data_IF_193277587327
#
_entry.id   IF_193277587327
#
_cell.length_a   1.000
_cell.length_b   1.000
_cell.length_c   1.000
_cell.angle_alpha   90.00
_cell.angle_beta   90.00
_cell.angle_gamma   90.00
#
_symmetry.space_group_name_H-M   'P 1'
#
loop_
_entity.id
_entity.type
_entity.pdbx_description
1 polymer ?
#
# COMPACT_ATOMS: atom_id res chain seq x y z
N UNK A 1 -37.76 43.99 16.10
CA UNK A 1 -37.67 42.53 15.57
C UNK A 1 -37.46 42.33 14.13
N UNK A 2 -38.07 43.28 13.67
CA UNK A 2 -37.29 43.41 11.75
C UNK A 2 -36.23 43.63 11.99
N UNK A 3 -35.64 44.54 12.52
CA UNK A 3 -33.83 44.65 12.44
C UNK A 3 -32.97 43.09 12.63
N UNK A 4 -33.33 42.74 13.53
CA UNK A 4 -32.77 41.52 13.99
C UNK A 4 -32.97 40.20 13.63
N UNK A 5 -34.23 40.22 12.62
CA UNK A 5 -34.09 38.91 11.21
C UNK A 5 -33.09 39.46 10.12
N UNK A 6 -33.36 40.64 9.75
CA UNK A 6 -32.71 41.08 8.57
C UNK A 6 -30.90 40.62 8.86
N UNK A 7 -30.58 41.01 10.14
CA UNK A 7 -29.34 41.09 10.14
C UNK A 7 -28.83 39.43 10.60
N UNK A 8 -29.83 38.40 11.34
CA UNK A 8 -29.95 36.96 10.93
C UNK A 8 -29.50 36.44 9.49
N UNK A 9 -30.29 36.61 8.67
CA UNK A 9 -30.57 36.34 7.12
C UNK A 9 -29.09 37.12 6.87
N UNK A 10 -28.54 38.08 7.12
CA UNK A 10 -27.36 38.52 6.24
C UNK A 10 -25.69 37.75 6.65
N UNK A 11 -26.11 37.15 8.11
CA UNK A 11 -25.14 36.55 8.14
C UNK A 11 -24.95 35.19 7.77
N UNK A 12 -26.40 34.53 7.93
CA UNK A 12 -26.42 32.99 7.11
C UNK A 12 -25.94 33.19 5.50
N UNK A 13 -26.46 33.97 4.85
CA UNK A 13 -26.03 34.03 3.71
C UNK A 13 -24.46 34.67 3.01
N UNK A 14 -23.99 35.20 4.20
CA UNK A 14 -22.26 35.31 3.97
C UNK A 14 -22.21 33.95 4.44
N UNK A 15 -22.62 33.26 6.02
CA UNK A 15 -21.66 32.16 5.54
C UNK A 15 -21.84 31.21 4.74
N UNK A 16 -22.92 31.09 3.48
CA UNK A 16 -23.20 29.85 2.77
C UNK A 16 -22.29 30.59 1.52
N UNK A 17 -21.75 31.98 1.29
CA UNK A 17 -20.97 32.36 0.17
C UNK A 17 -19.39 32.03 0.54
N UNK A 18 -18.90 31.59 1.84
CA UNK A 18 -17.64 31.49 1.92
C UNK A 18 -17.39 30.07 1.75
N UNK A 19 -18.65 28.90 2.06
CA UNK A 19 -18.54 27.81 1.30
C UNK A 19 -18.09 27.51 -0.03
N UNK A 20 -18.33 28.24 -0.82
CA UNK A 20 -18.47 27.91 -2.38
C UNK A 20 -16.92 28.30 -3.21
N UNK A 21 -16.59 28.93 -2.17
CA UNK A 21 -15.03 28.71 -2.88
C UNK A 21 -13.80 28.03 -2.71
N UNK A 22 -13.92 27.13 -2.54
CA UNK A 22 -13.45 25.42 -2.57
C UNK A 22 -12.80 25.56 -4.08
N UNK A 23 -11.79 25.93 -4.60
CA UNK A 23 -11.53 25.72 -5.76
C UNK A 23 -11.45 23.93 -6.04
N UNK A 24 -11.86 23.63 -6.86
CA UNK A 24 -11.29 21.85 -6.98
C UNK A 24 -10.20 21.73 -7.57
N UNK A 25 -9.00 21.10 -7.21
CA UNK A 25 -8.16 20.86 -7.36
C UNK A 25 -8.33 21.03 -9.28
N UNK A 26 -7.27 21.74 -9.96
CA UNK A 26 -7.32 21.53 -10.88
C UNK A 26 -6.91 19.51 -11.32
N UNK A 27 -7.71 19.29 -12.39
CA UNK A 27 -7.46 18.32 -12.95
C UNK A 27 -5.94 17.98 -13.20
N UNK A 28 -5.10 16.46 -12.33
CA UNK A 28 -4.06 16.18 -12.79
C UNK A 28 -3.66 16.14 -14.05
N UNK A 29 -2.36 16.23 -14.74
CA UNK A 29 -1.96 16.09 -16.03
C UNK A 29 -1.82 14.64 -16.23
N UNK A 30 -2.43 13.49 -17.47
CA UNK A 30 -2.47 11.99 -17.14
C UNK A 30 -1.00 12.03 -17.87
N UNK A 31 -0.03 11.09 -17.17
CA UNK A 31 1.27 10.51 -16.93
C UNK A 31 0.69 8.83 -17.15
N UNK A 32 1.74 8.34 -18.39
CA UNK A 32 2.30 7.29 -18.66
C UNK A 32 2.78 6.59 -17.47
N UNK A 33 2.12 5.36 -17.05
CA UNK A 33 2.91 4.34 -16.04
C UNK A 33 4.28 3.80 -16.69
N UNK A 34 5.16 3.98 -15.86
CA UNK A 34 6.21 3.18 -16.22
C UNK A 34 6.73 2.21 -15.71
N UNK A 35 5.66 0.46 -16.26
CA UNK A 35 5.76 -0.51 -15.51
C UNK A 35 6.94 -1.52 -16.02
N UNK A 36 7.73 -1.33 -17.06
CA UNK A 36 8.23 -2.39 -17.99
C UNK A 36 9.65 -1.94 -18.28
N UNK A 37 10.30 -0.64 -17.27
CA UNK A 37 11.62 -0.12 -17.34
C UNK A 37 12.25 -1.06 -16.78
N UNK A 38 13.40 -1.29 -16.79
CA UNK A 38 14.95 -1.65 -16.06
C UNK A 38 15.96 -0.41 -15.60
N UNK A 39 15.68 0.50 -16.78
CA UNK A 39 15.85 1.87 -16.60
C UNK A 39 14.86 2.90 -16.19
N UNK A 40 15.31 3.24 -14.83
CA UNK A 40 14.67 4.14 -14.47
C UNK A 40 14.48 5.85 -14.92
N UNK A 41 13.82 6.16 -15.02
CA UNK A 41 13.30 7.81 -15.42
C UNK A 41 14.47 8.64 -14.19
N UNK A 42 15.16 10.17 -14.34
CA UNK A 42 15.55 11.15 -13.73
C UNK A 42 14.34 11.74 -13.81
N UNK A 43 14.54 12.79 -12.36
CA UNK A 43 13.76 14.09 -13.10
C UNK A 43 14.92 15.03 -13.97
N UNK A 44 14.05 15.61 -14.44
CA UNK A 44 14.72 17.27 -15.28
C UNK A 44 14.86 17.90 -14.83
N UNK A 45 14.48 18.35 -13.59
CA UNK A 45 14.39 19.12 -12.87
C UNK A 45 14.35 18.77 -11.45
N UNK A 46 14.25 19.54 -10.44
CA UNK A 46 13.96 19.79 -8.95
C UNK A 46 12.20 20.25 -8.89
N UNK A 47 11.40 19.40 -9.59
CA UNK A 47 10.15 20.04 -9.01
C UNK A 47 10.05 20.05 -7.73
N UNK A 48 8.64 21.76 -7.83
CA UNK A 48 8.54 21.76 -6.11
C UNK A 48 7.93 20.53 -5.37
N UNK A 49 8.49 20.70 -4.14
CA UNK A 49 8.30 19.57 -3.06
C UNK A 49 7.48 19.97 -2.01
N UNK A 50 6.60 19.09 -1.39
CA UNK A 50 6.03 19.61 -0.42
C UNK A 50 7.01 19.42 0.75
N UNK A 51 6.29 20.17 1.86
CA UNK A 51 6.97 20.31 3.18
C UNK A 51 7.16 19.14 3.73
N UNK A 52 7.52 18.51 4.92
CA UNK A 52 7.38 16.94 5.24
C UNK A 52 6.12 16.88 6.12
N UNK A 53 5.62 15.97 5.58
CA UNK A 53 3.95 15.55 5.54
C UNK A 53 3.90 14.71 6.63
N UNK A 54 2.92 15.16 7.45
CA UNK A 54 1.83 13.99 8.47
C UNK A 54 2.23 12.32 7.70
N UNK A 55 2.82 11.26 9.07
CA UNK A 55 2.57 10.05 8.64
C UNK A 55 1.35 9.73 8.10
N UNK A 56 1.01 8.86 7.08
CA UNK A 56 -0.21 7.78 6.90
C UNK A 56 -0.80 7.23 7.89
N UNK A 57 -1.85 7.03 8.31
CA UNK A 57 -2.33 6.43 9.99
C UNK A 57 -1.93 5.01 9.88
N UNK A 58 -1.17 4.50 8.92
CA UNK A 58 -0.97 3.09 8.54
C UNK A 58 -1.77 2.30 7.66
N UNK A 59 -0.83 1.10 6.87
CA UNK A 59 -1.65 0.52 5.99
C UNK A 59 -2.90 -0.03 6.61
N UNK A 60 -3.55 0.34 5.54
CA UNK A 60 -5.13 -0.30 6.01
C UNK A 60 -5.36 -1.69 6.35
N UNK A 61 -6.35 -2.09 6.77
CA UNK A 61 -6.49 -3.24 7.06
C UNK A 61 -6.95 -4.24 5.91
N UNK A 62 -6.38 -4.98 4.98
CA UNK A 62 -6.44 -5.43 3.46
C UNK A 62 -7.65 -6.10 3.30
N UNK A 63 -7.80 -6.19 2.16
CA UNK A 63 -9.06 -7.16 1.50
C UNK A 63 -8.82 -8.40 1.76
N UNK A 64 -9.57 -9.14 2.59
CA UNK A 64 -9.08 -10.52 2.25
C UNK A 64 -9.37 -11.61 1.46
N UNK A 65 -8.50 -12.05 0.69
CA UNK A 65 -8.59 -13.08 -0.53
C UNK A 65 -9.74 -13.57 -0.51
N UNK A 66 -10.50 -13.54 -2.07
CA UNK A 66 -11.89 -13.78 -2.38
C UNK A 66 -13.03 -12.86 -2.63
N UNK A 67 -14.17 -13.35 -2.76
CA UNK A 67 -15.52 -12.72 -3.00
C UNK A 67 -16.50 -13.48 -2.49
N UNK A 68 -17.43 -12.61 -1.74
CA UNK A 68 -18.56 -13.13 -1.34
C UNK A 68 -18.77 -13.48 0.05
N UNK A 69 -17.40 -13.23 1.13
CA UNK A 69 -16.86 -13.05 2.03
C UNK A 69 -17.98 -13.24 3.29
N UNK A 70 -17.56 -14.28 3.84
CA UNK A 70 -19.10 -14.84 5.31
C UNK A 70 -18.12 -13.99 6.02
N UNK A 71 -18.72 -13.18 7.11
CA UNK A 71 -18.33 -12.37 8.42
C UNK A 71 -18.62 -13.34 9.10
N UNK A 72 -18.19 -13.17 10.27
CA UNK A 72 -18.34 -13.31 11.59
C UNK A 72 -18.19 -12.39 12.83
N UNK A 73 -18.86 -12.44 13.88
CA UNK A 73 -18.87 -11.43 14.50
C UNK A 73 -18.95 -11.98 16.24
N UNK A 74 -17.77 -11.69 17.22
CA UNK A 74 -17.66 -12.76 18.32
C UNK A 74 -17.97 -14.09 18.38
N UNK A 75 -17.30 -14.28 17.08
CA UNK A 75 -17.69 -16.08 17.02
C UNK A 75 -18.94 -16.65 16.40
N UNK A 76 -20.34 -15.67 16.10
CA UNK A 76 -21.22 -16.05 15.61
C UNK A 76 -21.51 -15.66 14.14
N UNK A 77 -22.09 -16.36 13.21
CA UNK A 77 -22.33 -16.03 11.88
C UNK A 77 -22.76 -14.97 11.45
N UNK A 78 -22.82 -14.27 10.81
CA UNK A 78 -23.67 -13.29 10.29
C UNK A 78 -24.27 -13.62 9.03
N UNK A 79 -25.51 -14.40 9.33
CA UNK A 79 -26.33 -14.67 8.12
C UNK A 79 -26.76 -13.68 7.33
N UNK A 80 -26.60 -13.87 6.18
CA UNK A 80 -27.28 -12.78 4.64
C UNK A 80 -25.48 -11.51 4.34
N UNK A 81 -24.87 -11.58 5.47
CA UNK A 81 -23.70 -10.19 5.30
C UNK A 81 -22.25 -11.70 4.59
N UNK A 82 -22.75 -10.53 3.15
CA UNK A 82 -21.19 -10.86 2.35
C UNK A 82 -20.52 -10.00 1.91
N UNK A 83 -19.27 -10.04 2.10
CA UNK A 83 -18.23 -9.03 2.01
C UNK A 83 -17.72 -9.24 0.25
N UNK A 84 -18.06 -8.32 -0.70
CA UNK A 84 -18.00 -7.63 -1.89
C UNK A 84 -16.56 -7.58 -2.38
N UNK A 85 -15.65 -7.96 -2.37
CA UNK A 85 -13.99 -7.32 -2.32
C UNK A 85 -13.71 -7.10 -4.10
N UNK A 86 -14.69 -7.56 -5.07
CA UNK A 86 -14.69 -7.29 -6.41
C UNK A 86 -14.71 -6.00 -6.96
N UNK A 87 -13.45 -4.80 -7.46
CA UNK A 87 -13.81 -3.96 -7.64
C UNK A 87 -13.35 -3.90 -9.46
N UNK A 88 -13.44 -2.89 -10.26
CA UNK A 88 -13.46 -2.68 -11.67
C UNK A 88 -12.64 -1.58 -12.03
N UNK A 89 -11.30 -1.52 -12.52
CA UNK A 89 -10.61 -0.59 -13.18
C UNK A 89 -11.04 0.83 -13.11
N UNK A 90 -11.97 0.76 -14.43
CA UNK A 90 -12.82 2.09 -14.37
C UNK A 90 -13.33 2.94 -13.18
N UNK A 91 -13.92 2.47 -12.30
CA UNK A 91 -14.38 2.53 -11.13
C UNK A 91 -14.15 2.64 -9.94
N UNK A 92 -12.98 3.19 -9.40
CA UNK A 92 -12.09 2.84 -8.54
C UNK A 92 -12.61 4.16 -7.51
N UNK A 93 -12.28 5.61 -8.14
CA UNK A 93 -13.15 6.02 -7.42
C UNK A 93 -11.86 7.29 -7.23
N UNK A 94 -11.77 8.58 -6.15
CA UNK A 94 -11.17 8.98 -6.30
C UNK A 94 -10.15 8.84 -5.17
N UNK A 95 -8.81 9.24 -5.31
CA UNK A 95 -7.86 8.78 -4.47
C UNK A 95 -7.34 10.05 -3.22
N UNK A 96 -7.73 9.71 -2.04
CA UNK A 96 -7.54 10.69 -0.81
C UNK A 96 -5.89 10.10 0.06
N UNK A 97 -5.27 10.81 -0.14
CA UNK A 97 -3.66 10.50 0.46
C UNK A 97 -4.05 10.25 2.12
N UNK A 98 -3.77 9.83 2.90
CA UNK A 98 -3.96 9.12 4.10
C UNK A 98 -5.39 9.15 4.21
N UNK A 99 -6.29 8.13 3.94
CA UNK A 99 -7.81 8.09 3.98
C UNK A 99 -7.79 6.72 5.43
N UNK A 100 -7.83 7.44 6.37
CA UNK A 100 -7.91 6.62 7.58
C UNK A 100 -8.66 5.29 7.67
N UNK A 101 -8.66 4.56 8.69
CA UNK A 101 -9.62 3.23 9.01
C UNK A 101 -11.14 3.66 8.91
N UNK A 102 -11.39 4.32 9.19
CA UNK A 102 -12.68 5.12 9.37
C UNK A 102 -13.14 5.70 7.48
N UNK A 103 -12.20 5.76 7.03
CA UNK A 103 -12.63 5.60 5.37
C UNK A 103 -12.36 4.38 4.73
N UNK A 104 -11.59 3.41 5.29
CA UNK A 104 -12.02 1.77 4.57
C UNK A 104 -12.58 1.19 5.17
N UNK A 105 -13.78 1.45 6.25
CA UNK A 105 -14.73 1.15 6.62
C UNK A 105 -15.91 1.66 5.91
N UNK A 106 -15.91 2.90 5.79
CA UNK A 106 -16.38 3.54 4.68
C UNK A 106 -16.59 2.92 3.59
N UNK A 107 -15.37 3.05 2.74
CA UNK A 107 -15.15 2.28 1.35
C UNK A 107 -16.04 0.58 1.56
N UNK A 108 -15.99 -0.15 2.66
CA UNK A 108 -16.30 -1.41 2.46
C UNK A 108 -17.53 -1.79 2.61
N UNK A 109 -18.62 -0.49 3.48
CA UNK A 109 -19.61 -0.13 3.26
C UNK A 109 -20.63 0.43 1.96
N UNK A 110 -19.60 0.72 0.99
CA UNK A 110 -19.87 1.51 -0.03
C UNK A 110 -20.06 2.56 -0.35
N UNK A 111 -19.89 3.23 0.84
CA UNK A 111 -19.99 4.94 1.83
C UNK A 111 -19.19 5.52 0.91
N UNK A 112 -17.87 5.70 1.04
CA UNK A 112 -16.62 5.90 0.13
C UNK A 112 -16.66 6.16 -1.20
N UNK A 113 -16.43 7.54 -1.93
CA UNK A 113 -15.96 7.72 -3.31
C UNK A 113 -15.16 6.73 -3.51
N UNK A 114 -13.82 6.94 -2.53
CA UNK A 114 -12.53 5.72 -3.19
C UNK A 114 -13.21 4.13 -2.53
N UNK A 115 -12.94 3.62 -4.17
CA UNK A 115 -13.13 1.87 -3.45
C UNK A 115 -11.82 0.92 -3.47
N UNK A 116 -12.10 0.23 -2.55
CA UNK A 116 -10.60 -0.52 -2.20
C UNK A 116 -11.08 -1.75 -2.82
N UNK A 117 -10.36 -3.01 -3.31
CA UNK A 117 -10.64 -4.12 -3.37
C UNK A 117 -9.89 -5.09 -4.17
N UNK A 118 -10.28 -6.03 -4.72
CA UNK A 118 -9.29 -6.79 -5.92
C UNK A 118 -9.89 -7.12 -7.43
N UNK A 119 -9.27 -6.65 -7.66
CA UNK A 119 -9.49 -7.35 -8.96
C UNK A 119 -8.24 -7.88 -9.66
N UNK A 120 -8.39 -9.36 -10.91
CA UNK A 120 -7.31 -9.96 -11.58
C UNK A 120 -6.95 -9.55 -12.76
N UNK A 121 -5.87 -9.31 -12.95
CA UNK A 121 -5.29 -8.96 -14.15
C UNK A 121 -4.59 -10.24 -15.29
N UNK A 122 -4.46 -10.48 -16.46
CA UNK A 122 -3.50 -11.10 -16.98
C UNK A 122 -2.23 -11.09 -16.75
N UNK A 123 -1.63 -10.29 -16.38
CA UNK A 123 0.26 -10.14 -16.69
C UNK A 123 0.30 -9.32 -15.06
N UNK A 124 -0.35 -9.00 -13.80
CA UNK A 124 -0.20 -9.07 -12.80
C UNK A 124 -0.73 -9.76 -11.54
N UNK A 125 -1.55 -10.67 -12.04
CA UNK A 125 -2.38 -11.57 -11.45
C UNK A 125 -3.41 -10.86 -10.51
N UNK A 126 -3.80 -11.04 -9.48
CA UNK A 126 -4.44 -10.16 -8.53
C UNK A 126 -3.81 -9.13 -8.17
N UNK A 127 -4.63 -8.01 -8.11
CA UNK A 127 -4.29 -6.91 -7.21
C UNK A 127 -4.70 -6.27 -6.34
N UNK A 128 -4.44 -5.98 -5.11
CA UNK A 128 -5.02 -4.91 -3.86
C UNK A 128 -4.79 -3.82 -4.08
N UNK A 129 -6.07 -2.70 -4.96
CA UNK A 129 -6.09 -1.38 -4.75
C UNK A 129 -5.84 -1.08 -3.45
N UNK A 130 -6.00 -1.21 -2.33
CA UNK A 130 -5.60 -0.53 -0.91
C UNK A 130 -3.79 -0.72 -0.32
N UNK A 131 -3.47 -1.90 -1.15
CA UNK A 131 -1.84 -1.92 -1.33
C UNK A 131 -1.36 -0.84 -1.77
N UNK A 132 -1.89 -0.75 -2.94
CA UNK A 132 -1.35 0.02 -3.97
C UNK A 132 -1.37 1.25 -3.68
N UNK A 133 -2.70 1.78 -2.98
CA UNK A 133 -2.50 3.03 -2.58
C UNK A 133 -1.80 3.58 -1.56
N UNK A 134 -1.91 2.40 -0.64
CA UNK A 134 -1.29 2.67 0.74
C UNK A 134 0.04 3.06 0.78
N UNK A 135 1.17 2.31 -0.38
CA UNK A 135 2.44 2.19 -0.24
C UNK A 135 2.54 3.36 -1.18
N UNK A 136 1.36 3.45 -2.50
CA UNK A 136 1.82 5.33 -2.83
C UNK A 136 2.15 6.46 -1.74
N UNK A 137 0.93 6.18 -1.25
CA UNK A 137 1.12 7.34 0.08
C UNK A 137 2.30 7.15 1.12
N UNK A 138 2.66 5.99 1.08
CA UNK A 138 3.93 6.33 2.48
C UNK A 138 4.83 6.46 1.62
N UNK A 139 5.54 6.11 -0.22
CA UNK A 139 5.82 6.55 -0.39
C UNK A 139 6.10 8.37 -1.05
N UNK A 140 5.39 8.68 -1.34
CA UNK A 140 5.20 10.30 -0.82
C UNK A 140 5.47 10.85 0.18
N UNK A 141 4.91 10.16 1.32
CA UNK A 141 5.46 10.51 2.69
C UNK A 141 6.71 10.70 3.38
N UNK A 142 7.21 9.55 2.76
CA UNK A 142 9.11 9.16 2.66
C UNK A 142 9.58 10.36 2.01
N UNK A 143 9.19 10.90 0.90
CA UNK A 143 10.05 11.55 -0.33
C UNK A 143 9.53 12.74 0.06
N UNK A 144 8.79 13.43 1.19
CA UNK A 144 9.54 14.52 1.61
C UNK A 144 8.96 14.96 2.73
N UNK A 145 10.06 13.62 3.71
CA UNK A 145 10.70 13.56 4.84
C UNK A 145 12.24 13.69 4.30
N UNK A 146 12.86 12.80 3.14
CA UNK A 146 14.07 12.24 2.96
C UNK A 146 14.49 13.77 2.02
N UNK A 147 13.85 14.56 1.54
CA UNK A 147 14.26 15.72 0.48
C UNK A 147 14.46 16.87 1.18
N UNK A 148 13.80 16.94 2.48
CA UNK A 148 14.34 17.54 3.38
C UNK A 148 15.18 17.60 3.99
N UNK A 149 15.80 16.54 4.49
CA UNK A 149 16.90 16.42 4.76
C UNK A 149 18.09 15.43 4.26
N UNK A 150 17.79 15.58 3.27
CA UNK A 150 19.08 14.43 2.42
C UNK A 150 20.65 14.73 2.74
N UNK A 151 21.32 13.78 3.21
CA UNK A 151 22.58 14.11 3.42
C UNK A 151 22.73 14.08 4.79
N UNK A 152 21.82 14.53 6.02
CA UNK A 152 22.29 14.60 7.38
C UNK A 152 21.99 13.23 7.50
N UNK A 153 22.69 13.20 8.69
CA UNK A 153 22.21 11.86 9.68
C UNK A 153 20.70 12.22 10.64
N UNK A 154 19.58 11.37 10.51
CA UNK A 154 18.82 11.41 11.44
C UNK A 154 18.27 10.02 11.79
N UNK A 155 16.87 9.78 12.47
CA UNK A 155 16.03 8.80 13.07
C UNK A 155 14.62 9.14 12.49
N UNK A 156 13.25 8.43 11.63
CA UNK A 156 12.33 8.78 11.23
C UNK A 156 11.77 7.63 12.52
N UNK A 157 11.21 8.24 13.15
CA UNK A 157 10.13 6.87 14.13
C UNK A 157 8.68 7.05 13.31
N UNK A 158 8.42 5.62 13.39
CA UNK A 158 7.56 5.70 12.76
C UNK A 158 6.38 4.25 13.99
N UNK A 159 4.99 5.14 13.86
CA UNK A 159 3.79 3.57 14.57
C UNK A 159 4.52 2.38 14.73
N UNK A 160 4.03 2.10 16.19
CA UNK A 160 4.58 0.71 16.49
C UNK A 160 3.69 -0.21 15.88
N UNK A 161 4.28 -1.54 15.07
CA UNK A 161 3.91 -2.81 14.44
C UNK A 161 4.30 -3.99 15.49
N UNK A 162 3.81 -4.10 16.37
CA UNK A 162 5.00 -5.77 17.04
C UNK A 162 6.28 -4.98 17.13
N UNK A 163 7.16 -4.80 16.31
CA UNK A 163 8.37 -3.84 16.79
C UNK A 163 7.66 -2.17 16.49
N UNK A 164 8.82 -1.72 17.46
CA UNK A 164 9.03 -0.37 17.25
C UNK A 164 9.86 0.03 15.77
N UNK A 165 9.28 0.85 14.99
CA UNK A 165 10.04 0.62 13.71
C UNK A 165 10.55 2.56 13.41
N UNK A 166 12.00 2.34 13.26
CA UNK A 166 12.63 3.23 13.07
C UNK A 166 13.67 3.01 11.69
N UNK A 167 13.43 4.51 10.88
CA UNK A 167 14.38 4.32 9.95
C UNK A 167 15.35 5.52 10.45
N UNK A 168 16.97 4.81 10.02
CA UNK A 168 17.99 5.88 10.75
C UNK A 168 18.64 5.92 8.87
N UNK A 169 18.60 6.95 8.72
CA UNK A 169 19.37 7.70 7.88
C UNK A 169 20.58 8.19 7.77
N UNK A 170 21.30 7.40 7.15
CA UNK A 170 23.29 7.95 7.16
C UNK A 170 24.10 9.12 6.67
N UNK A 171 24.40 10.06 7.57
CA UNK A 171 25.58 11.51 7.06
C UNK A 171 26.25 10.80 5.40
N UNK A 172 25.57 11.67 4.25
CA UNK A 172 26.24 11.07 3.23
C UNK A 172 26.72 12.75 2.78
N UNK A 173 27.17 12.85 1.65
CA UNK A 173 27.60 13.97 0.62
C UNK A 173 26.16 13.95 -0.43
N UNK A 174 25.35 14.75 -0.61
CA UNK A 174 24.34 15.00 -1.95
C UNK A 174 24.94 14.95 -2.75
N UNK A 175 23.80 14.62 -3.98
CA UNK A 175 24.60 14.97 -5.55
C UNK A 175 24.65 16.53 -5.39
N UNK A 176 25.18 17.60 -6.41
CA UNK A 176 25.27 19.12 -6.14
C UNK A 176 24.14 19.67 -7.08
N UNK A 177 23.62 18.57 -8.18
CA UNK A 177 22.75 18.82 -9.01
C UNK A 177 21.44 18.57 -8.18
N UNK A 178 20.97 19.76 -8.41
CA UNK A 178 19.33 19.64 -7.74
C UNK A 178 18.46 18.30 -8.09
N UNK A 179 18.16 18.07 -9.22
CA UNK A 179 17.66 17.19 -9.74
C UNK A 179 17.97 16.01 -9.60
N UNK A 180 19.56 15.53 -9.75
CA UNK A 180 19.40 14.90 -9.10
C UNK A 180 19.66 14.67 -7.64
N UNK A 181 19.85 15.36 -6.77
CA UNK A 181 19.44 15.13 -5.18
C UNK A 181 17.87 14.54 -5.05
N UNK A 182 16.73 15.30 -5.80
CA UNK A 182 15.40 14.73 -6.25
C UNK A 182 15.51 13.78 -6.61
N UNK A 183 15.92 12.81 -8.16
CA UNK A 183 15.87 11.65 -8.05
C UNK A 183 16.68 10.45 -7.18
N UNK A 184 17.04 10.94 -6.67
CA UNK A 184 17.87 10.02 -5.25
C UNK A 184 16.52 9.91 -4.40
N UNK A 185 16.27 11.29 -3.55
CA UNK A 185 15.35 10.97 -2.79
C UNK A 185 14.25 10.11 -2.96
N UNK A 186 13.26 10.00 -4.19
CA UNK A 186 12.25 9.63 -4.84
C UNK A 186 12.59 7.98 -4.30
N UNK A 187 13.89 7.55 -5.25
CA UNK A 187 14.44 6.10 -5.16
C UNK A 187 14.64 5.56 -3.68
N UNK A 188 14.88 6.53 -3.14
CA UNK A 188 15.25 6.05 -1.61
C UNK A 188 13.66 5.81 -0.93
N UNK A 189 12.89 6.78 -1.07
CA UNK A 189 11.26 6.59 -0.44
C UNK A 189 10.63 5.94 -1.32
N UNK A 190 10.78 5.69 -1.99
CA UNK A 190 9.79 4.39 -3.04
C UNK A 190 10.34 2.79 -2.11
N UNK A 191 11.57 2.36 -1.93
CA UNK A 191 12.66 1.31 -1.26
C UNK A 191 11.65 0.99 -0.08
N UNK A 192 11.92 2.60 0.95
CA UNK A 192 11.47 2.45 1.93
C UNK A 192 10.20 2.22 2.14
N UNK A 193 9.24 2.48 1.32
CA UNK A 193 8.06 2.18 1.29
C UNK A 193 7.65 0.96 0.93
N UNK A 194 8.15 0.17 0.13
CA UNK A 194 7.98 -1.52 0.04
C UNK A 194 8.43 -2.05 1.10
N UNK A 195 9.21 -1.46 2.20
CA UNK A 195 10.51 -2.15 3.23
C UNK A 195 9.44 -2.31 4.02
N UNK A 196 8.29 -1.27 4.21
CA UNK A 196 7.34 -0.93 5.26
C UNK A 196 6.37 -2.36 4.88
N UNK A 197 5.93 -1.62 3.51
CA UNK A 197 5.10 -2.92 3.38
C UNK A 197 5.31 -4.79 3.68
N UNK A 198 6.43 -4.66 3.55
CA UNK A 198 7.05 -6.30 3.83
C UNK A 198 7.09 -6.58 5.19
N UNK A 199 7.57 -5.71 6.21
CA UNK A 199 7.18 -5.54 7.55
C UNK A 199 5.78 -5.77 7.93
N UNK A 200 4.81 -5.20 6.97
CA UNK A 200 3.49 -5.00 7.89
C UNK A 200 2.69 -6.89 7.59
N UNK A 201 3.29 -7.46 6.36
CA UNK A 201 2.73 -8.57 6.41
C UNK A 201 3.41 -9.87 7.25
N UNK A 202 4.28 -9.95 7.51
CA UNK A 202 5.21 -10.26 8.64
C UNK A 202 4.76 -9.78 10.12
N UNK A 203 4.22 -8.90 10.46
CA UNK A 203 3.89 -8.21 11.54
C UNK A 203 2.75 -9.08 12.02
N UNK A 204 1.25 -8.89 10.78
CA UNK A 204 0.21 -9.15 10.37
C UNK A 204 0.32 -10.93 10.74
N UNK A 205 0.85 -11.65 10.32
CA UNK A 205 1.42 -12.98 10.34
C UNK A 205 1.61 -13.36 11.59
N UNK A 206 2.63 -12.60 12.41
CA UNK A 206 3.12 -12.65 14.05
C UNK A 206 1.98 -12.36 14.76
N UNK A 207 0.92 -11.77 14.93
CA UNK A 207 -0.48 -11.50 15.57
C UNK A 207 -0.70 -9.83 15.32
N UNK A 208 -0.17 -8.97 15.08
CA UNK A 208 -0.21 -7.35 14.48
C UNK A 208 -1.82 -7.39 14.19
N UNK A 209 -2.47 -6.00 15.02
CA UNK A 209 -4.01 -6.07 14.71
C UNK A 209 -4.01 -4.82 14.84
N UNK A 210 -4.58 -3.74 13.31
CA UNK A 210 -4.38 -2.89 13.14
C UNK A 210 -5.70 -3.09 14.12
N UNK A 211 -6.85 -3.52 14.39
CA UNK A 211 -8.57 -3.23 15.07
C UNK A 211 -8.22 -4.19 15.86
N UNK A 212 -7.94 -3.90 17.14
CA UNK A 212 -7.91 -5.09 18.64
C UNK A 212 -9.07 -5.94 18.39
N UNK A 213 -8.72 -7.29 18.92
CA UNK A 213 -9.90 -8.09 18.28
C UNK A 213 -10.14 -8.59 17.26
N UNK A 214 -9.70 -8.13 16.12
CA UNK A 214 -9.74 -8.36 14.88
C UNK A 214 -8.01 -9.29 14.12
N UNK A 215 -8.32 -10.31 14.23
CA UNK A 215 -6.78 -10.89 13.44
C UNK A 215 -6.62 -11.13 11.89
N UNK A 216 -5.65 -10.00 11.51
CA UNK A 216 -5.25 -10.10 10.09
C UNK A 216 -4.10 -11.45 9.66
N UNK A 217 -3.78 -11.97 10.83
CA UNK A 217 -3.18 -13.27 9.97
C UNK A 217 -4.16 -13.74 9.06
N UNK A 218 -5.16 -13.64 8.94
CA UNK A 218 -6.04 -14.03 7.63
C UNK A 218 -5.43 -13.80 6.18
N UNK A 219 -4.97 -12.70 6.16
CA UNK A 219 -4.75 -11.95 4.77
C UNK A 219 -2.85 -11.42 4.66
N UNK A 220 -2.36 -12.05 5.92
CA UNK A 220 -0.96 -11.83 6.31
C UNK A 220 -0.25 -12.69 4.93
N UNK A 221 0.14 -12.43 4.11
CA UNK A 221 1.22 -12.94 2.86
C UNK A 221 0.66 -12.97 1.75
N UNK A 222 -0.57 -12.40 1.62
CA UNK A 222 -1.62 -13.06 0.35
C UNK A 222 -1.04 -13.33 -0.72
N UNK A 223 -1.61 -13.67 -1.93
CA UNK A 223 -1.01 -13.93 -3.11
C UNK A 223 -0.27 -12.66 -3.81
N UNK A 224 -1.49 -11.74 -3.46
CA UNK A 224 -1.33 -10.09 -4.20
C UNK A 224 -0.49 -9.33 -3.34
N UNK A 225 -0.61 -9.24 -2.43
CA UNK A 225 0.04 -7.99 -1.48
C UNK A 225 1.40 -7.42 -1.51
N UNK A 226 2.28 -8.44 -1.98
CA UNK A 226 3.66 -7.57 -1.99
C UNK A 226 3.96 -7.45 -3.24
N UNK A 227 3.09 -7.45 -4.68
CA UNK A 227 3.73 -7.19 -5.78
C UNK A 227 2.56 -6.17 -6.39
N UNK A 228 1.19 -5.82 -5.52
CA UNK A 228 0.42 -4.37 -5.18
C UNK A 228 0.74 -3.30 -4.79
N UNK A 229 1.92 -3.81 -3.09
CA UNK A 229 2.62 -2.77 -2.74
C UNK A 229 3.80 -2.25 -3.46
N UNK A 230 4.30 -3.14 -4.83
CA UNK A 230 5.58 -2.87 -5.45
C UNK A 230 5.00 -1.91 -6.65
N UNK A 231 3.60 -2.74 -6.82
CA UNK A 231 3.18 -1.68 -7.87
C UNK A 231 2.55 -0.10 -7.44
N UNK A 232 2.05 0.15 -6.45
CA UNK A 232 2.29 1.30 -5.69
C UNK A 232 2.85 2.24 -5.58
N UNK A 233 4.37 1.69 -5.10
CA UNK A 233 5.59 2.14 -4.92
C UNK A 233 5.95 2.67 -6.28
N UNK A 234 6.21 1.79 -7.54
CA UNK A 234 6.14 2.01 -8.70
C UNK A 234 5.76 3.59 -9.46
N UNK A 235 4.35 3.21 -9.33
CA UNK A 235 3.27 4.15 -9.45
C UNK A 235 3.82 5.60 -9.15
N UNK A 236 3.85 6.00 -7.61
CA UNK A 236 4.41 7.24 -6.87
C UNK A 236 5.68 7.70 -7.10
N UNK A 237 6.72 6.83 -7.31
CA UNK A 237 7.79 6.78 -8.01
C UNK A 237 8.18 7.35 -9.15
N UNK A 238 7.28 6.61 -9.96
CA UNK A 238 7.06 7.37 -11.29
C UNK A 238 6.13 8.95 -11.59
N UNK A 239 5.20 8.75 -10.73
CA UNK A 239 4.49 10.83 -10.59
C UNK A 239 5.38 11.82 -9.53
N UNK A 240 6.30 11.31 -8.54
CA UNK A 240 7.17 12.09 -8.27
C UNK A 240 7.98 12.69 -9.18
N UNK A 241 8.94 11.67 -10.25
CA UNK A 241 9.50 11.97 -10.60
C UNK A 241 9.09 12.73 -12.54
N UNK A 242 8.01 12.90 -12.32
CA UNK A 242 7.53 13.51 -13.27
C UNK A 242 6.54 15.15 -12.79
N UNK A 243 6.68 15.21 -11.80
CA UNK A 243 6.32 16.70 -10.91
C UNK A 243 5.28 16.73 -10.47
N UNK A 244 4.51 15.28 -10.43
CA UNK A 244 3.06 15.44 -9.98
C UNK A 244 2.83 15.16 -8.69
N UNK A 245 3.46 15.88 -7.61
CA UNK A 245 3.91 15.94 -6.32
C UNK A 245 3.93 16.90 -5.32
N UNK A 246 3.71 18.23 -6.60
CA UNK A 246 4.29 19.64 -5.76
C UNK A 246 2.62 19.74 -4.56
N UNK A 247 1.95 18.97 -4.45
CA UNK A 247 0.88 19.15 -3.68
C UNK A 247 -0.16 17.60 -2.88
N UNK A 248 -0.38 17.58 -1.96
CA UNK A 248 -1.54 16.07 -2.12
C UNK A 248 -2.41 16.17 -2.71
N UNK A 249 -3.17 17.30 -3.12
CA UNK A 249 -4.14 17.08 -3.97
C UNK A 249 -3.72 16.73 -5.20
N UNK A 250 -3.09 17.08 -5.75
CA UNK A 250 -2.06 16.73 -7.47
C UNK A 250 -1.69 15.59 -7.23
N UNK A 251 -0.89 14.92 -6.13
CA UNK A 251 -0.85 13.82 -6.21
C UNK A 251 -1.87 12.40 -5.93
N UNK A 252 -2.53 12.89 -5.33
CA UNK A 252 -3.87 11.98 -5.09
C UNK A 252 -5.11 11.98 -6.74
N UNK A 253 -4.68 13.27 -7.32
CA UNK A 253 -5.63 12.96 -7.99
C UNK A 253 -4.42 12.40 -9.74
N UNK A 254 -2.88 12.68 -10.12
CA UNK A 254 -2.45 11.60 -10.28
C UNK A 254 -2.57 10.41 -10.57
N UNK A 255 -2.35 9.73 -8.77
CA UNK A 255 -2.90 8.35 -8.32
C UNK A 255 -4.24 7.77 -9.19
N UNK A 256 -5.12 9.33 -8.86
CA UNK A 256 -6.92 8.43 -9.24
C UNK A 256 -6.85 8.41 -11.14
N UNK A 257 -5.21 8.90 -11.66
CA UNK A 257 -5.59 9.33 -13.16
C UNK A 257 -4.50 7.66 -13.80
N UNK A 258 -3.31 7.58 -13.08
CA UNK A 258 -2.87 6.55 -13.58
C UNK A 258 -3.22 4.95 -13.23
N UNK A 259 -3.70 4.90 -12.33
CA UNK A 259 -4.04 3.59 -11.61
C UNK A 259 -4.85 2.80 -12.45
N UNK A 260 -5.71 3.66 -12.93
CA UNK A 260 -6.84 2.45 -14.20
C UNK A 260 -5.98 2.61 -15.15
N UNK A 261 -5.42 3.16 -15.66
CA UNK A 261 -3.88 3.53 -17.01
C UNK A 261 -3.19 2.42 -16.42
N UNK A 262 -2.75 2.22 -15.68
CA UNK A 262 -1.95 0.96 -15.43
C UNK A 262 -2.33 -0.62 -15.23
N UNK A 263 -3.47 -0.52 -14.80
CA UNK A 263 -4.62 -1.73 -14.50
C UNK A 263 -4.57 -2.42 -16.08
N UNK A 264 -5.19 -1.31 -16.48
CA UNK A 264 -5.10 -1.70 -18.14
C UNK A 264 -4.25 -2.37 -18.96
N UNK A 265 -3.13 -1.65 -19.04
CA UNK A 265 -1.74 -2.19 -19.15
C UNK A 265 -1.17 -3.40 -18.73
N UNK A 266 -1.81 -3.60 -17.28
CA UNK A 266 -1.67 -5.19 -16.82
C UNK A 266 -2.71 -6.36 -17.39
N UNK A 267 -3.64 -5.92 -18.37
CA UNK A 267 -4.65 -6.50 -18.90
C UNK A 267 -5.41 -6.56 -17.73
N UNK A 268 -6.40 -5.87 -17.13
CA UNK A 268 -7.44 -5.64 -15.89
C UNK A 268 -8.46 -6.59 -16.50
N UNK A 269 -9.22 -7.62 -16.00
CA UNK A 269 -10.72 -7.93 -16.16
C UNK A 269 -11.45 -7.47 -15.63
N UNK A 270 -13.04 -7.44 -16.16
CA UNK A 270 -13.98 -6.94 -15.79
C UNK A 270 -13.79 -7.39 -14.30
N UNK A 271 -15.04 -7.08 -13.89
CA UNK A 271 -15.38 -7.63 -12.56
C UNK A 271 -15.88 -9.74 -12.84
N UNK A 272 -16.78 -10.07 -13.73
CA UNK A 272 -17.11 -11.19 -14.05
C UNK A 272 -15.99 -12.00 -14.64
N UNK A 273 -15.19 -11.70 -15.07
CA UNK A 273 -13.96 -12.47 -15.46
C UNK A 273 -12.73 -12.40 -13.98
N UNK A 274 -12.76 -11.54 -13.04
CA UNK A 274 -12.13 -11.45 -12.32
C UNK A 274 -12.74 -12.22 -10.79
N UNK A 275 -14.14 -12.52 -10.59
CA UNK A 275 -14.54 -13.50 -10.37
C UNK A 275 -14.63 -15.28 -10.64
N UNK A 276 -14.28 -15.15 -12.21
CA UNK A 276 -14.50 -16.55 -12.32
C UNK A 276 -12.84 -16.98 -12.02
N UNK A 277 -11.94 -16.20 -12.24
CA UNK A 277 -10.41 -16.44 -12.06
C UNK A 277 -10.14 -16.49 -9.94
N UNK A 278 -11.35 -16.13 -9.33
CA UNK A 278 -11.41 -16.29 -7.98
C UNK A 278 -12.23 -17.80 -7.83
N UNK A 279 -12.93 -17.92 -8.41
CA UNK A 279 -13.99 -19.07 -8.57
C UNK A 279 -13.17 -20.65 -9.22
N UNK A 280 -12.27 -20.71 -10.18
CA UNK A 280 -10.99 -21.32 -10.83
C UNK A 280 -10.08 -21.47 -9.52
N UNK A 281 -9.44 -20.66 -8.71
CA UNK A 281 -8.61 -21.22 -7.61
C UNK A 281 -8.87 -21.82 -6.13
N UNK A 282 -10.49 -21.32 -6.14
CA UNK A 282 -11.40 -21.75 -4.87
C UNK A 282 -10.88 -23.43 -4.28
N UNK A 283 -10.64 -23.52 -3.40
CA UNK A 283 -10.23 -25.41 -2.66
C UNK A 283 -8.55 -25.19 -2.98
N UNK A 284 -8.04 -24.09 -4.08
CA UNK A 284 -6.53 -24.22 -3.92
C UNK A 284 -5.81 -23.25 -3.30
N UNK A 285 -5.98 -21.52 -3.87
CA UNK A 285 -5.65 -20.57 -3.15
C UNK A 285 -6.72 -20.03 -1.70
N UNK A 286 -7.49 -20.04 -1.49
CA UNK A 286 -8.13 -19.98 -0.96
C UNK A 286 -9.39 -20.67 -0.84
N UNK A 287 -10.52 -20.87 0.93
CA UNK A 287 -11.73 -21.61 0.72
C UNK A 287 -12.87 -20.82 0.77
N UNK A 288 -14.00 -20.73 -0.17
CA UNK A 288 -15.06 -19.89 0.25
C UNK A 288 -15.85 -20.35 0.75
N UNK A 289 -16.08 -21.63 1.62
CA UNK A 289 -16.70 -22.70 2.55
C UNK A 289 -15.95 -21.60 4.34
N UNK A 290 -15.20 -21.37 4.25
CA UNK A 290 -14.27 -20.84 5.61
C UNK A 290 -14.89 -19.26 5.23
N UNK A 291 -15.09 -18.60 7.20
CA UNK A 291 -15.40 -17.08 6.89
C UNK A 291 -14.07 -16.55 7.69
N UNK A 292 -14.42 -15.05 7.13
CA UNK A 292 -13.17 -14.15 7.77
C UNK A 292 -12.84 -14.53 9.34
N UNK A 293 -11.77 -14.26 9.66
CA UNK A 293 -10.93 -14.72 10.61
C UNK A 293 -10.11 -16.10 10.89
N UNK A 294 -10.60 -16.72 10.12
CA UNK A 294 -10.05 -18.52 10.00
C UNK A 294 -8.92 -18.20 9.26
N UNK A 295 -7.33 -18.83 10.04
CA UNK A 295 -6.52 -18.43 8.69
C UNK A 295 -6.70 -19.38 7.60
N UNK A 296 -7.40 -20.10 7.42
CA UNK A 296 -7.01 -20.93 6.33
C UNK A 296 -8.11 -20.87 5.57
N UNK A 297 -9.04 -19.77 5.66
CA UNK A 297 -9.48 -19.25 4.27
C UNK A 297 -8.57 -19.12 3.42
N UNK A 298 -7.38 -18.18 3.67
CA UNK A 298 -6.25 -18.02 2.76
C UNK A 298 -5.41 -19.53 2.61
N UNK A 299 -5.40 -20.59 1.70
CA UNK A 299 -4.38 -21.27 1.89
C UNK A 299 -3.71 -21.13 0.82
N UNK A 300 -3.25 -20.55 -0.16
CA UNK A 300 -1.80 -20.17 -0.61
C UNK A 300 -1.34 -18.91 -0.75
N UNK A 301 0.03 -18.60 0.08
CA UNK A 301 0.23 -17.36 0.95
C UNK A 301 1.99 -17.05 -0.31
N UNK A 302 2.52 -16.06 0.00
CA UNK A 302 3.41 -15.76 -1.21
C UNK A 302 4.49 -15.49 0.07
N UNK A 303 5.27 -15.76 0.43
CA UNK A 303 6.75 -15.55 1.48
C UNK A 303 7.87 -14.80 0.74
N UNK A 304 7.49 -14.23 -0.06
CA UNK A 304 8.73 -13.50 -0.49
C UNK A 304 8.70 -12.43 -0.04
N UNK A 305 9.97 -11.38 0.18
CA UNK A 305 9.58 -10.38 0.41
C UNK A 305 10.59 -9.49 -0.18
N UNK A 306 11.30 -9.76 -1.40
CA UNK A 306 11.85 -8.68 -2.34
C UNK A 306 11.18 -8.34 -2.89
N UNK A 307 12.18 -6.87 -3.36
CA UNK A 307 11.68 -5.75 -4.13
C UNK A 307 11.42 -5.68 -5.74
N UNK A 308 12.13 -6.92 -6.18
CA UNK A 308 12.35 -7.55 -7.65
C UNK A 308 11.42 -8.69 -7.60
N UNK A 309 10.53 -8.77 -8.50
CA UNK A 309 9.73 -9.83 -8.25
C UNK A 309 8.59 -9.82 -9.36
N UNK A 310 8.21 -11.52 -9.61
CA UNK A 310 7.09 -11.24 -10.32
C UNK A 310 5.84 -11.38 -9.71
N UNK A 311 4.63 -11.33 -10.46
CA UNK A 311 3.13 -11.60 -9.52
C UNK A 311 2.88 -13.39 -9.31
N UNK A 312 2.59 -13.98 -8.00
CA UNK A 312 2.31 -15.16 -8.23
C UNK A 312 0.85 -14.97 -9.12
N UNK A 313 0.85 -16.09 -9.81
CA UNK A 313 -0.15 -16.38 -11.34
C UNK A 313 -0.88 -17.64 -10.98
N UNK A 314 -2.11 -17.50 -11.04
CA UNK A 314 -2.61 -18.76 -10.97
C UNK A 314 -2.53 -19.87 -12.43
N UNK A 315 -2.25 -21.26 -12.49
CA UNK A 315 -2.18 -21.87 -13.56
C UNK A 315 -0.88 -21.56 -14.01
N UNK A 316 -0.17 -22.18 -15.03
CA UNK A 316 0.73 -22.37 -16.09
C UNK A 316 0.87 -20.37 -16.59
N UNK A 317 0.42 -19.81 -16.30
CA UNK A 317 0.13 -18.20 -16.90
C UNK A 317 1.47 -17.40 -16.51
N UNK A 318 2.80 -17.83 -15.84
CA UNK A 318 3.31 -17.26 -15.51
C UNK A 318 4.43 -16.32 -16.80
N UNK A 319 4.59 -17.41 -17.81
CA UNK A 319 4.63 -16.58 -19.40
C UNK A 319 4.32 -15.16 -19.53
N UNK A 320 3.22 -14.71 -19.49
CA UNK A 320 2.79 -13.37 -19.49
C UNK A 320 3.10 -12.42 -18.51
N UNK A 321 3.90 -13.12 -16.83
CA UNK A 321 3.86 -12.07 -15.79
C UNK A 321 4.39 -11.09 -15.88
N UNK A 322 4.46 -10.04 -15.76
CA UNK A 322 5.42 -8.55 -16.09
C UNK A 322 6.12 -8.44 -14.57
N UNK A 323 7.60 -8.75 -14.66
CA UNK A 323 8.24 -8.63 -13.48
C UNK A 323 8.23 -6.78 -12.88
N UNK A 324 8.19 -6.65 -11.94
CA UNK A 324 8.44 -5.44 -11.60
C UNK A 324 9.55 -5.51 -10.56
N UNK A 325 10.31 -4.37 -10.20
CA UNK A 325 11.63 -3.65 -9.18
C UNK A 325 11.48 -2.10 -9.21
N UNK A 326 12.34 -2.19 -7.75
CA UNK A 326 12.70 -0.86 -7.46
C UNK A 326 14.27 -0.97 -7.80
N UNK A 327 15.04 0.78 -7.72
CA UNK A 327 15.93 0.97 -8.05
C UNK A 327 16.91 0.21 -6.42
N UNK A 328 18.25 -0.08 -6.81
CA UNK A 328 19.06 -0.39 -5.41
C UNK A 328 20.12 0.42 -5.80
N UNK A 329 20.00 1.28 -6.25
CA UNK A 329 20.96 2.40 -6.69
C UNK A 329 20.65 3.23 -7.68
N UNK A 330 21.47 4.84 -7.82
CA UNK A 330 21.52 5.78 -8.25
C UNK A 330 22.80 6.55 -8.37
N UNK A 331 23.27 6.12 -9.63
CA UNK A 331 24.86 6.55 -9.84
C UNK A 331 25.44 5.64 -9.29
N UNK A 332 26.57 6.48 -8.25
CA UNK A 332 27.36 5.36 -6.97
C UNK A 332 26.48 5.10 -5.92
N UNK A 333 25.22 5.61 -5.52
CA UNK A 333 24.53 5.51 -4.48
C UNK A 333 24.23 4.48 -4.24
N UNK A 334 24.57 3.62 -3.05
CA UNK A 334 24.08 2.37 -3.02
C UNK A 334 23.14 2.56 -2.26
N UNK A 335 21.57 2.69 -2.25
CA UNK A 335 20.28 3.18 -1.65
C UNK A 335 20.17 2.45 -0.33
N UNK A 336 20.75 0.78 0.24
CA UNK A 336 21.19 0.55 1.32
C UNK A 336 22.06 0.88 2.33
N UNK A 337 22.96 1.75 1.81
CA UNK A 337 23.96 2.79 2.55
C UNK A 337 23.37 3.67 2.88
N UNK A 338 22.24 4.10 2.43
CA UNK A 338 21.92 5.88 2.78
C UNK A 338 20.86 5.94 4.00
N UNK A 339 20.02 4.89 4.19
CA UNK A 339 19.13 4.50 5.51
C UNK A 339 18.92 2.84 5.38
N UNK A 340 19.08 2.63 6.73
CA UNK A 340 18.62 1.50 7.53
C UNK A 340 16.85 0.82 7.85
N UNK A 341 16.15 0.63 7.48
CA UNK A 341 14.75 0.13 8.43
C UNK A 341 15.33 -0.54 9.73
N UNK A 342 15.01 -0.34 10.52
CA UNK A 342 15.30 -1.04 12.47
C UNK A 342 13.97 -1.30 12.86
N UNK A 343 13.87 -2.29 13.21
CA UNK A 343 12.73 -3.25 14.37
C UNK A 343 12.94 -3.52 14.95
N UNK A 344 12.67 -2.33 16.28
CA UNK A 344 13.72 -2.67 18.00
C UNK A 344 12.17 -3.53 18.33
N UNK A 345 12.54 -4.70 19.44
CA UNK A 345 12.02 -5.55 20.22
C UNK A 345 11.13 -4.47 21.29
N UNK A 346 9.79 -4.63 21.40
CA UNK A 346 9.05 -4.35 22.06
C UNK A 346 8.40 -5.78 23.02
N UNK A 347 7.66 -5.47 23.91
CA UNK A 347 6.68 -6.40 24.48
C UNK A 347 5.63 -6.87 23.78
N UNK A 348 5.41 -6.46 23.01
CA UNK A 348 3.84 -7.00 21.85
C UNK A 348 4.95 -8.42 21.05
N UNK A 349 5.97 -8.50 20.66
CA UNK A 349 6.29 -9.61 19.85
C UNK A 349 7.18 -10.61 20.47
N UNK A 350 6.01 -11.37 21.41
CA UNK A 350 5.91 -12.45 21.94
C UNK A 350 5.72 -13.51 21.54
N UNK A 351 5.35 -13.55 19.78
CA UNK A 351 6.04 -14.58 18.93
C UNK A 351 6.86 -14.70 17.91
N UNK A 352 7.27 -13.68 17.78
CA UNK A 352 8.61 -13.29 17.24
C UNK A 352 9.87 -14.02 17.21
N UNK A 353 10.88 -14.30 17.13
CA UNK A 353 12.01 -14.50 17.51
C UNK A 353 12.73 -12.81 18.51
N UNK A 354 13.31 -12.85 19.29
CA UNK A 354 14.15 -11.69 19.63
C UNK A 354 15.12 -11.26 19.03
N UNK A 355 15.34 -10.41 18.63
CA UNK A 355 17.07 -10.14 17.48
C UNK A 355 18.18 -9.93 18.71
N UNK A 356 19.51 -10.23 18.08
CA UNK A 356 20.65 -9.35 19.29
C UNK A 356 19.95 -8.09 19.77
N UNK A 357 19.98 -6.88 18.75
CA UNK A 357 19.54 -5.78 19.16
C UNK A 357 18.34 -5.40 17.96
N UNK A 358 18.00 -5.43 17.04
CA UNK A 358 16.86 -5.38 16.30
C UNK A 358 17.19 -5.73 15.04
N UNK A 359 15.82 -6.11 14.44
CA UNK A 359 16.19 -6.39 12.99
C UNK A 359 16.14 -5.49 11.70
N UNK A 360 16.50 -6.12 10.85
CA UNK A 360 16.27 -5.12 9.51
C UNK A 360 16.09 -6.18 8.73
N UNK A 361 16.07 -5.52 7.09
CA UNK A 361 15.19 -5.88 5.82
C UNK A 361 15.80 -7.43 5.49
N UNK A 362 17.06 -7.53 5.87
CA UNK A 362 18.48 -8.79 5.79
C UNK A 362 17.49 -9.64 6.20
N UNK A 363 16.60 -9.54 7.55
CA UNK A 363 15.75 -10.63 8.40
C UNK A 363 14.43 -11.06 7.82
N UNK A 364 14.00 -10.13 6.98
CA UNK A 364 12.73 -10.69 6.34
C UNK A 364 12.89 -11.74 6.02
N UNK A 365 13.49 -12.41 5.15
CA UNK A 365 13.52 -13.43 4.20
C UNK A 365 13.60 -14.88 5.58
N UNK A 366 14.26 -14.77 6.37
CA UNK A 366 14.54 -15.88 7.62
C UNK A 366 12.81 -15.82 8.37
N UNK A 367 12.26 -14.61 8.56
CA UNK A 367 11.00 -14.66 9.02
C UNK A 367 9.75 -14.96 7.98
N UNK A 368 9.68 -14.65 7.16
CA UNK A 368 9.19 -15.16 6.22
C UNK A 368 9.05 -16.79 6.11
N UNK A 369 10.61 -17.13 5.69
CA UNK A 369 10.45 -18.72 5.81
C UNK A 369 10.26 -19.48 6.79
N UNK A 370 10.63 -18.57 7.98
CA UNK A 370 9.67 -19.31 9.27
C UNK A 370 8.19 -18.98 9.44
N UNK A 371 7.73 -18.28 9.18
CA UNK A 371 5.87 -18.54 8.90
C UNK A 371 5.45 -19.15 7.95
N UNK A 372 5.77 -19.46 6.72
CA UNK A 372 5.88 -21.19 5.95
C UNK A 372 5.82 -21.84 6.40
N UNK A 373 6.68 -22.29 7.41
CA UNK A 373 7.31 -23.76 7.72
C UNK A 373 5.97 -23.69 8.80
N UNK A 374 5.38 -23.10 9.37
CA UNK A 374 4.95 -22.97 10.56
C UNK A 374 3.25 -23.63 9.51
N UNK A 375 2.59 -22.63 8.77
CA UNK A 375 2.04 -22.79 8.09
C UNK A 375 1.43 -24.00 6.94
N UNK A 376 2.93 -24.74 6.50
CA UNK A 376 2.83 -25.83 5.96
C UNK A 376 2.33 -27.26 7.28
N UNK A 377 3.32 -27.21 8.33
CA UNK A 377 2.53 -28.26 9.61
C UNK A 377 1.77 -28.25 10.22
N UNK A 378 1.01 -26.53 10.23
CA UNK A 378 -0.36 -26.43 10.84
C UNK A 378 -1.68 -27.14 9.54
N UNK A 379 -1.58 -26.91 8.40
CA UNK A 379 -2.22 -27.37 7.09
C UNK A 379 -2.19 -28.89 7.22
N UNK A 380 -0.96 -29.54 7.79
CA UNK A 380 -0.95 -30.81 7.51
C UNK A 380 -1.82 -31.46 8.65
N UNK A 381 -1.57 -30.87 9.93
CA UNK A 381 -2.63 -31.50 10.78
C UNK A 381 -4.10 -31.21 10.75
N UNK A 382 -4.19 -30.44 10.04
CA UNK A 382 -5.38 -30.08 10.10
C UNK A 382 -6.33 -30.79 8.74
N UNK A 383 -5.38 -31.86 8.17
CA UNK A 383 -6.09 -32.67 7.21
C UNK A 383 -6.29 -33.93 7.97
#
# INVERSE_FOLDING_TARGET
LKCLVTMFLATLFLSFLLIACQSKPAPATPVEPMLRSETYEQAETDWPVLSPLDPPEGLRACCVFGYNLKAEALGIPMPLFGIDNIVEAEKLGEHHYNDSVLGASAALLGISNEKIGLLYTEKGGFIDIAHVRDTADYTLYFFSQIYAHLGQEWVLTLDNELAARKIHFFAFTPPEDPAESYTLSVYLAAKLAFQLAAWHEIAQWYGYQSIPGFSEAVSAFSPEDLYSNLLGARLALTLILQGQASSVSQFSAAIANILPIALHELGAYDRSGTKEMFDQVDGIWWNSYQRISKKFLLLRRNYETQDDRYPLMPFDKEKSALRLSLPESYQHFSLDKLAEFQLWPTDKMKNLPVPQRYWTVKDFPMLAEKAEKQDMKQLLNNK
#
